data_IF_519189956695
#
_entry.id   IF_519189956695
#
_cell.length_a   1.000
_cell.length_b   1.000
_cell.length_c   1.000
_cell.angle_alpha   90.00
_cell.angle_beta   90.00
_cell.angle_gamma   90.00
#
_symmetry.space_group_name_H-M   'P 1'
#
loop_
_entity.id
_entity.type
_entity.pdbx_description
1 polymer ?
#
# COMPACT_ATOMS: atom_id res chain seq x y z
N UNK A 1 8.31 -13.76 -8.47
CA UNK A 1 9.26 -12.92 -8.56
C UNK A 1 8.81 -10.93 -7.77
N UNK A 2 10.24 -11.20 -8.01
CA UNK A 2 9.79 -9.70 -6.95
C UNK A 2 10.11 -8.46 -7.68
N UNK A 3 9.44 -7.03 -7.57
CA UNK A 3 9.79 -5.92 -7.87
C UNK A 3 9.99 -5.34 -6.81
N UNK A 4 11.41 -4.87 -6.52
CA UNK A 4 12.02 -3.91 -5.24
C UNK A 4 11.86 -2.99 -6.22
N UNK A 5 10.70 -1.77 -4.82
CA UNK A 5 10.64 -0.68 -5.54
C UNK A 5 12.05 0.33 -4.95
N UNK A 6 12.41 1.71 -5.14
CA UNK A 6 13.05 2.89 -5.21
C UNK A 6 12.18 4.07 -4.24
N UNK A 7 10.98 4.24 -4.77
CA UNK A 7 9.90 4.99 -4.31
C UNK A 7 8.74 4.77 -4.07
N UNK A 8 8.20 4.99 -3.26
CA UNK A 8 6.54 4.72 -3.22
C UNK A 8 5.55 5.03 -4.95
N UNK A 9 4.82 4.33 -4.85
CA UNK A 9 3.73 4.09 -6.23
C UNK A 9 2.21 4.91 -5.80
N UNK A 10 2.57 6.13 -6.56
CA UNK A 10 1.36 7.08 -6.48
C UNK A 10 0.05 6.57 -7.12
N UNK A 11 -1.39 6.40 -6.92
CA UNK A 11 -2.21 5.55 -7.73
C UNK A 11 -3.48 6.82 -7.48
N UNK A 12 -3.41 7.91 -8.60
CA UNK A 12 -4.27 9.03 -8.29
C UNK A 12 -5.52 8.65 -10.01
N UNK A 13 -6.47 7.50 -9.72
CA UNK A 13 -6.45 7.01 -10.69
C UNK A 13 -7.47 6.09 -10.95
N UNK A 14 -8.29 5.37 -11.76
CA UNK A 14 -9.00 4.56 -11.40
C UNK A 14 -8.08 2.88 -12.39
N UNK A 15 -7.63 2.23 -11.55
CA UNK A 15 -6.65 1.10 -11.83
C UNK A 15 -7.03 -0.21 -11.60
N UNK A 16 -6.79 -1.36 -12.22
CA UNK A 16 -6.71 -2.28 -11.87
C UNK A 16 -4.89 -2.87 -11.79
N UNK A 17 -4.70 -3.63 -10.80
CA UNK A 17 -3.30 -4.12 -11.23
C UNK A 17 -3.65 -5.44 -10.70
N UNK A 18 -3.27 -6.81 -11.88
CA UNK A 18 -3.46 -8.41 -11.96
C UNK A 18 -2.31 -9.15 -12.00
N UNK A 19 -2.11 -9.60 -10.93
CA UNK A 19 -0.94 -10.34 -11.39
C UNK A 19 -1.02 -12.26 -12.02
N UNK A 20 -2.50 -12.27 -12.25
CA UNK A 20 -3.04 -13.70 -12.33
C UNK A 20 -2.19 -14.57 -13.89
N UNK A 21 -1.71 -15.91 -13.54
CA UNK A 21 -2.41 -16.52 -12.52
C UNK A 21 -1.03 -16.47 -11.45
N UNK A 22 0.11 -15.82 -11.47
CA UNK A 22 1.09 -15.71 -10.96
C UNK A 22 1.02 -15.10 -9.46
N UNK A 23 1.70 -15.21 -8.77
CA UNK A 23 2.06 -14.09 -7.85
C UNK A 23 3.30 -13.10 -7.81
N UNK A 24 2.70 -12.07 -7.60
CA UNK A 24 4.64 -10.99 -7.62
C UNK A 24 4.64 -10.43 -6.50
N UNK A 25 5.70 -10.40 -6.01
CA UNK A 25 5.92 -9.52 -4.89
C UNK A 25 6.01 -7.92 -5.37
N UNK A 26 5.54 -7.01 -4.75
CA UNK A 26 6.28 -5.63 -5.03
C UNK A 26 6.36 -5.37 -3.62
N UNK A 27 7.77 -5.14 -3.79
CA UNK A 27 8.36 -4.57 -2.21
C UNK A 27 8.62 -3.38 -2.26
N UNK A 28 8.52 -2.53 -1.06
CA UNK A 28 9.21 -1.63 -0.36
C UNK A 28 10.83 -1.78 0.27
N UNK A 29 11.18 -2.73 0.32
CA UNK A 29 12.72 -2.93 0.72
C UNK A 29 13.11 -2.39 2.02
N UNK A 30 11.64 -2.37 2.92
CA UNK A 30 11.98 -1.63 4.30
C UNK A 30 12.87 0.15 3.90
N UNK A 31 12.65 0.32 2.84
CA UNK A 31 13.20 1.79 2.53
C UNK A 31 11.99 2.67 2.32
N UNK A 32 10.68 1.97 1.38
CA UNK A 32 9.60 2.88 1.45
C UNK A 32 8.20 2.69 1.11
N UNK A 33 7.06 3.14 0.92
CA UNK A 33 5.81 2.85 1.09
C UNK A 33 5.61 2.03 -0.08
N UNK A 34 4.92 1.34 -0.06
CA UNK A 34 4.24 0.13 -1.47
C UNK A 34 3.60 1.04 -2.23
N UNK A 35 2.00 1.25 -2.07
CA UNK A 35 0.92 2.07 -2.66
C UNK A 35 0.81 3.51 -1.70
N UNK A 36 0.36 4.24 -2.49
CA UNK A 36 -0.19 5.25 -1.80
C UNK A 36 -1.84 5.85 -2.57
N UNK A 37 -2.84 5.63 -2.27
CA UNK A 37 -4.11 5.75 -3.31
C UNK A 37 -4.45 6.94 -3.01
N UNK A 38 -4.76 7.94 -4.24
CA UNK A 38 -5.24 9.48 -3.61
C UNK A 38 -6.35 9.63 -3.92
N UNK A 39 -6.93 8.76 -5.39
CA UNK A 39 -8.06 8.76 -6.27
C UNK A 39 -8.11 7.54 -6.81
N UNK A 40 -9.74 7.87 -7.31
CA UNK A 40 -10.14 7.01 -8.35
C UNK A 40 -11.00 5.21 -7.54
N UNK A 41 -10.87 4.19 -8.30
CA UNK A 41 -11.30 2.72 -8.38
C UNK A 41 -10.38 1.85 -8.43
N UNK A 42 -9.20 1.52 -7.40
CA UNK A 42 -8.34 0.54 -7.11
C UNK A 42 -8.41 -0.86 -7.31
N UNK A 43 -8.09 -2.12 -7.51
CA UNK A 43 -8.35 -2.91 -7.85
C UNK A 43 -6.62 -3.51 -7.99
N UNK A 44 -6.54 -4.45 -6.62
CA UNK A 44 -4.98 -5.10 -6.65
C UNK A 44 -5.94 -6.55 -6.31
N UNK A 45 -5.21 -7.70 -7.21
CA UNK A 45 -5.31 -8.98 -7.27
C UNK A 45 -4.42 -10.05 -7.58
N UNK A 46 -4.10 -10.93 -7.24
CA UNK A 46 -2.47 -11.86 -6.94
C UNK A 46 -1.63 -11.08 -6.37
N UNK A 47 -1.31 -10.41 -5.82
CA UNK A 47 -0.17 -10.08 -5.35
C UNK A 47 0.39 -9.89 -3.68
N UNK A 48 1.27 -9.89 -4.28
CA UNK A 48 2.35 -9.81 -2.56
C UNK A 48 2.59 -8.44 -1.98
N UNK A 49 2.34 -7.64 -1.15
CA UNK A 49 2.46 -6.23 -1.09
C UNK A 49 3.56 -6.43 0.40
N UNK A 50 4.69 -6.12 0.42
CA UNK A 50 6.42 -6.51 1.15
C UNK A 50 6.57 -5.54 1.54
N UNK A 51 6.96 -5.76 2.84
CA UNK A 51 8.11 -5.28 3.25
C UNK A 51 8.01 -3.39 2.84
N UNK A 52 6.93 -2.96 3.09
CA UNK A 52 6.85 -1.46 2.84
C UNK A 52 7.31 -1.03 4.20
N UNK A 53 8.09 0.57 4.36
CA UNK A 53 8.32 1.70 5.00
C UNK A 53 7.69 3.02 4.59
N UNK A 54 7.91 3.35 5.88
CA UNK A 54 6.69 4.92 6.04
C UNK A 54 8.07 5.53 6.55
N UNK A 55 8.26 7.14 5.91
CA UNK A 55 9.27 7.95 5.99
C UNK A 55 8.97 9.47 6.36
N UNK A 56 7.48 9.20 6.07
CA UNK A 56 6.92 10.56 5.84
C UNK A 56 5.61 10.70 6.94
N UNK A 57 4.89 11.87 7.57
CA UNK A 57 4.15 12.28 8.09
C UNK A 57 3.02 12.40 7.88
N UNK A 58 2.87 11.74 6.71
CA UNK A 58 1.57 12.51 5.73
C UNK A 58 0.30 11.75 6.08
N UNK A 59 0.43 10.64 6.80
CA UNK A 59 -0.83 9.78 8.06
C UNK A 59 -1.76 9.88 8.98
N UNK A 60 -0.56 11.23 10.19
CA UNK A 60 -0.64 11.76 11.78
C UNK A 60 0.25 12.18 11.43
N UNK A 61 0.60 12.28 13.10
CA UNK A 61 1.88 12.80 13.82
C UNK A 61 3.10 12.01 13.95
N UNK A 62 2.76 10.79 14.03
CA UNK A 62 3.73 9.41 13.61
C UNK A 62 4.07 8.73 12.28
N UNK A 63 5.04 8.07 12.02
CA UNK A 63 4.93 7.65 10.60
C UNK A 63 5.02 6.36 10.71
N UNK A 64 5.23 5.54 12.02
CA UNK A 64 4.52 4.00 12.85
C UNK A 64 2.98 3.81 12.91
N UNK A 65 2.46 5.14 12.88
CA UNK A 65 1.15 5.25 12.55
C UNK A 65 0.63 5.00 11.01
N UNK A 66 1.79 4.86 10.10
CA UNK A 66 1.23 4.76 8.59
C UNK A 66 1.69 3.65 8.37
N UNK A 67 0.40 2.94 7.26
CA UNK A 67 0.86 1.49 6.59
C UNK A 67 1.69 1.08 5.72
N UNK A 68 2.61 0.80 5.95
CA UNK A 68 3.83 0.50 4.92
C UNK A 68 3.71 -0.15 4.05
N UNK A 69 2.72 -1.12 3.42
CA UNK A 69 2.43 -1.60 2.64
C UNK A 69 1.33 -0.80 1.71
N UNK A 70 0.65 -0.06 2.10
CA UNK A 70 -0.73 0.35 1.53
C UNK A 70 -1.34 1.73 2.45
N UNK A 71 -1.49 2.93 1.91
CA UNK A 71 -2.17 3.76 2.54
C UNK A 71 -3.39 4.48 1.19
N UNK A 72 -4.71 5.08 2.45
CA UNK A 72 -5.66 5.59 1.03
C UNK A 72 -5.46 7.12 1.90
N UNK A 73 -5.07 8.64 0.74
CA UNK A 73 -5.29 9.25 1.38
C UNK A 73 -5.67 10.38 0.40
N UNK A 74 -7.64 10.60 0.47
CA UNK A 74 -8.36 11.18 0.13
C UNK A 74 -9.27 12.46 0.99
N UNK A 75 -9.40 13.51 0.29
CA UNK A 75 -10.55 13.96 0.50
C UNK A 75 -11.96 13.77 0.35
N UNK A 76 -12.04 12.66 -0.60
CA UNK A 76 -13.09 11.98 -1.19
C UNK A 76 -12.98 10.79 -0.89
N UNK A 77 -13.82 10.07 -1.53
CA UNK A 77 -14.21 8.99 -1.43
C UNK A 77 -13.34 7.82 -2.78
N UNK A 78 -12.51 6.75 -1.63
CA UNK A 78 -11.73 6.07 -2.61
C UNK A 78 -12.40 4.83 -2.79
N UNK A 79 -12.64 3.65 -3.06
CA UNK A 79 -12.80 2.51 -3.38
C UNK A 79 -11.37 1.20 -3.42
N UNK A 80 -11.50 0.98 -2.29
CA UNK A 80 -9.72 -0.14 -2.97
C UNK A 80 -10.65 -1.56 -2.96
N UNK A 81 -10.21 -2.49 -3.21
CA UNK A 81 -10.64 -3.64 -3.42
C UNK A 81 -9.43 -4.61 -3.35
N UNK A 82 -8.94 -5.28 -2.73
CA UNK A 82 -7.90 -6.25 -2.90
C UNK A 82 -8.17 -8.12 -2.54
N UNK A 83 -7.86 -8.64 -3.76
CA UNK A 83 -8.61 -10.16 -3.59
C UNK A 83 -7.70 -11.10 -4.18
N UNK A 84 -7.15 -11.95 -3.14
CA UNK A 84 -6.18 -13.09 -3.93
C UNK A 84 -4.73 -12.25 -3.10
N UNK A 85 -4.45 -11.40 -2.08
CA UNK A 85 -3.71 -11.16 -2.30
C UNK A 85 -2.96 -10.98 -0.54
N UNK A 86 -1.61 -10.78 -0.42
CA UNK A 86 -1.09 -11.06 0.67
C UNK A 86 -0.04 -9.69 1.23
N UNK A 87 -0.68 -8.32 2.31
CA UNK A 87 0.22 -7.86 3.00
C UNK A 87 1.54 -8.55 3.70
N UNK A 88 2.75 -8.14 3.64
CA UNK A 88 3.45 -8.81 4.23
C UNK A 88 4.13 -7.64 5.05
N UNK A 89 5.01 -8.14 6.27
CA UNK A 89 6.06 -7.48 6.37
C UNK A 89 7.43 -8.60 7.09
N UNK A 90 8.63 -8.00 7.30
CA UNK A 90 9.78 -8.71 7.95
C UNK A 90 10.20 -7.77 8.76
N UNK A 91 9.72 -6.80 9.45
CA UNK A 91 9.88 -5.98 10.87
C UNK A 91 8.88 -6.30 11.74
N UNK A 92 9.43 -6.41 13.01
CA UNK A 92 8.14 -6.69 14.36
C UNK A 92 7.33 -5.00 14.81
N UNK A 93 7.42 -4.11 13.82
CA UNK A 93 7.21 -2.74 14.82
C UNK A 93 6.33 -2.08 13.38
N UNK A 94 6.22 -2.68 12.76
CA UNK A 94 4.93 -1.82 11.88
C UNK A 94 4.14 -2.96 11.09
N UNK A 95 2.36 -2.32 10.88
CA UNK A 95 1.30 -2.94 10.07
C UNK A 95 1.48 -2.86 9.07
N UNK A 96 2.14 -4.04 8.34
CA UNK A 96 2.12 -3.50 6.80
C UNK A 96 0.70 -3.33 6.12
N UNK A 97 -0.37 -3.24 6.67
CA UNK A 97 -1.58 -2.42 6.26
C UNK A 97 -2.55 -1.97 7.23
N UNK A 98 -2.53 -0.23 7.49
CA UNK A 98 -3.39 0.58 8.19
C UNK A 98 -4.75 0.96 7.81
N UNK A 99 -5.51 0.81 7.74
CA UNK A 99 -7.04 0.97 7.27
C UNK A 99 -7.51 2.16 8.55
N UNK A 100 -7.13 3.22 8.29
CA UNK A 100 -8.00 4.32 9.22
C UNK A 100 -9.31 4.97 8.39
N UNK A 101 -10.37 4.59 9.01
CA UNK A 101 -11.37 5.87 8.30
C UNK A 101 -10.78 6.96 8.27
N UNK A 102 -10.65 8.42 7.81
CA UNK A 102 -10.95 9.42 8.32
C UNK A 102 -12.24 9.84 8.18
N UNK A 103 -12.20 10.32 10.16
CA UNK A 103 -13.54 10.50 10.53
C UNK A 103 -13.22 11.99 10.41
N UNK A 104 -13.60 12.88 9.76
CA UNK A 104 -13.76 14.44 9.68
C UNK A 104 -14.71 14.91 11.34
#
# INVERSE_FOLDING_TARGET
MTIPLASELVISKDLTIDATPNSVIVSGENVTRVFNVTDGTVAFNHLTIANGNVQTFDCGGYPFQCGGGLILQSNDTIHVTVTNSIFSTRQTTEAALIIRGVEH
#
